data_IF_481466273912
#
_entry.id   IF_481466273912
#
_cell.length_a   1.000
_cell.length_b   1.000
_cell.length_c   1.000
_cell.angle_alpha   90.00
_cell.angle_beta   90.00
_cell.angle_gamma   90.00
#
_symmetry.space_group_name_H-M   'P 1'
#
loop_
_entity.id
_entity.type
_entity.pdbx_description
1 polymer ?
#
# COMPACT_ATOMS: atom_id res chain seq x y z
N UNK A 1 -4.55 8.21 15.19
CA UNK A 1 -3.90 6.60 15.93
C UNK A 1 -3.35 6.43 17.08
N UNK A 2 -3.62 6.27 18.04
CA UNK A 2 -2.80 5.92 19.38
C UNK A 2 -1.57 4.96 19.20
N UNK A 3 -0.19 5.18 19.71
CA UNK A 3 0.70 4.38 19.65
C UNK A 3 0.50 2.95 20.11
N UNK A 4 -0.67 2.39 21.01
CA UNK A 4 -0.66 1.00 21.14
C UNK A 4 -1.13 0.49 19.75
N UNK A 5 -2.30 1.00 19.08
CA UNK A 5 -2.79 0.37 17.88
C UNK A 5 -1.95 0.19 17.38
N UNK A 6 -0.87 1.07 16.66
CA UNK A 6 0.42 1.12 15.95
C UNK A 6 1.48 0.20 16.40
N UNK A 7 1.71 0.08 17.56
CA UNK A 7 2.81 -1.27 17.84
C UNK A 7 1.89 -2.23 17.95
N UNK A 8 0.08 -3.18 17.98
CA UNK A 8 -0.49 -4.05 17.82
C UNK A 8 -0.06 -4.31 15.81
N UNK A 9 -0.35 -3.28 15.16
CA UNK A 9 -0.38 -3.41 13.77
C UNK A 9 0.68 -3.72 12.82
N UNK A 10 1.93 -2.88 13.87
CA UNK A 10 3.46 -3.09 13.81
C UNK A 10 4.19 -5.07 13.69
N UNK A 11 3.61 -5.00 14.91
CA UNK A 11 3.66 -6.22 15.47
C UNK A 11 2.66 -7.85 14.72
N UNK A 12 1.82 -7.15 14.19
CA UNK A 12 0.79 -7.87 13.00
C UNK A 12 1.44 -7.91 11.85
N UNK A 13 1.53 -7.10 11.38
CA UNK A 13 2.85 -7.30 10.10
C UNK A 13 3.80 -7.63 10.35
N UNK A 14 4.41 -7.40 10.94
CA UNK A 14 5.84 -8.55 11.52
C UNK A 14 5.57 -10.05 11.26
N UNK A 15 4.75 -10.25 12.17
CA UNK A 15 4.00 -11.69 11.56
C UNK A 15 3.67 -12.27 10.53
N UNK A 16 3.22 -11.14 9.65
CA UNK A 16 2.32 -11.83 8.55
C UNK A 16 3.86 -11.71 7.63
N UNK A 17 4.65 -11.01 7.54
CA UNK A 17 6.24 -10.98 6.62
C UNK A 17 7.27 -12.49 7.62
N UNK A 18 7.20 -12.33 8.55
CA UNK A 18 8.25 -13.55 8.86
C UNK A 18 7.91 -15.03 9.22
N UNK A 19 6.53 -14.91 9.45
CA UNK A 19 6.12 -16.11 9.66
C UNK A 19 4.62 -16.87 8.89
N UNK A 20 4.43 -15.94 8.24
CA UNK A 20 3.02 -16.02 7.09
C UNK A 20 1.84 -15.46 7.61
N UNK A 21 0.71 -15.29 7.24
CA UNK A 21 -0.84 -15.19 7.68
C UNK A 21 -1.37 -16.17 8.92
N UNK A 22 -1.23 -17.94 8.51
CA UNK A 22 -1.56 -18.43 9.15
C UNK A 22 -1.16 -18.43 10.66
N UNK A 23 0.42 -17.65 10.90
CA UNK A 23 0.59 -17.48 12.20
C UNK A 23 -0.17 -15.79 13.14
N UNK A 24 -0.68 -15.45 12.05
CA UNK A 24 -1.28 -14.22 12.89
C UNK A 24 -2.33 -14.95 13.86
N UNK A 25 -2.13 -14.41 15.08
CA UNK A 25 -3.38 -14.73 16.01
C UNK A 25 -3.05 -13.54 16.90
N UNK A 26 -4.56 -13.60 17.63
CA UNK A 26 -4.53 -12.47 18.66
C UNK A 26 -3.62 -12.29 19.82
N UNK A 27 -3.21 -13.81 20.34
CA UNK A 27 -2.36 -14.13 21.42
C UNK A 27 -0.81 -13.94 20.95
N UNK A 28 -0.23 -14.18 19.56
CA UNK A 28 1.24 -13.68 18.96
C UNK A 28 1.35 -12.49 18.98
N UNK A 29 0.05 -11.70 18.56
CA UNK A 29 0.49 -10.08 18.26
C UNK A 29 0.57 -9.22 19.78
N UNK A 30 -0.50 -9.50 20.49
CA UNK A 30 -0.40 -9.46 22.29
C UNK A 30 1.32 -9.60 22.56
N UNK A 31 1.64 -10.59 22.43
CA UNK A 31 2.78 -10.95 22.81
C UNK A 31 3.85 -10.57 22.06
N UNK A 32 4.04 -9.89 20.99
CA UNK A 32 4.83 -9.17 19.93
C UNK A 32 4.98 -8.31 20.48
N UNK A 33 4.28 -7.35 20.26
CA UNK A 33 3.63 -5.76 20.86
C UNK A 33 3.69 -5.74 22.52
N UNK A 34 4.16 -6.72 23.46
CA UNK A 34 4.68 -6.49 24.94
C UNK A 34 3.17 -6.07 25.56
N UNK A 35 2.12 -6.01 25.38
CA UNK A 35 0.78 -6.16 25.53
C UNK A 35 0.11 -7.66 25.98
N UNK A 36 -1.25 -7.56 27.55
CA UNK A 36 -1.73 -8.29 27.43
C UNK A 36 -3.05 -9.18 26.03
N UNK A 37 -3.45 -10.26 26.00
CA UNK A 37 -4.86 -10.47 25.61
C UNK A 37 -5.63 -9.71 25.71
N UNK A 38 -6.07 -9.38 27.08
CA UNK A 38 -6.83 -8.20 27.13
C UNK A 38 -7.08 -6.89 26.61
N UNK A 39 -5.04 -6.05 26.82
CA UNK A 39 -5.30 -5.09 26.22
C UNK A 39 -4.99 -5.23 24.72
N UNK A 40 -4.89 -5.81 24.15
CA UNK A 40 -5.05 -6.38 22.44
C UNK A 40 -6.63 -6.24 22.38
N UNK A 41 -7.47 -6.93 23.06
CA UNK A 41 -9.17 -7.05 22.80
C UNK A 41 -10.05 -6.11 23.34
N UNK A 42 -9.55 -4.74 24.00
CA UNK A 42 -9.92 -3.97 23.87
C UNK A 42 -9.24 -2.75 22.71
N UNK A 43 -8.88 -2.83 21.66
CA UNK A 43 -8.36 -2.51 20.68
C UNK A 43 -8.71 -3.45 19.42
N UNK A 44 -8.74 -4.31 19.63
CA UNK A 44 -9.14 -5.04 18.19
C UNK A 44 -9.76 -7.12 18.86
N UNK A 45 -11.45 -6.28 18.75
CA UNK A 45 -12.23 -7.58 19.47
C UNK A 45 -12.05 -9.22 19.25
N UNK A 46 -11.18 -8.70 17.74
CA UNK A 46 -11.07 -10.58 16.95
C UNK A 46 -10.76 -10.35 15.70
N UNK A 47 -9.64 -11.47 15.75
CA UNK A 47 -8.67 -11.19 14.54
C UNK A 47 -9.52 -10.43 13.16
N UNK A 48 -10.57 -10.86 12.64
CA UNK A 48 -10.89 -10.18 11.64
C UNK A 48 -10.97 -8.27 11.80
N UNK A 49 -11.13 -8.11 13.31
CA UNK A 49 -10.97 -6.68 13.41
C UNK A 49 -9.64 -6.08 13.39
N UNK A 50 -9.07 -6.65 13.48
CA UNK A 50 -7.09 -6.44 13.62
C UNK A 50 -6.67 -6.40 12.16
N UNK A 51 -7.05 -7.23 11.43
CA UNK A 51 -7.10 -7.35 10.00
C UNK A 51 -7.60 -6.31 8.97
N UNK A 52 -8.69 -5.84 9.46
CA UNK A 52 -9.22 -4.67 9.03
C UNK A 52 -8.01 -3.23 9.26
N UNK A 53 -8.18 -3.21 10.96
CA UNK A 53 -7.02 -2.24 10.76
C UNK A 53 -5.81 -1.87 10.42
N UNK A 54 -5.25 -3.14 10.10
CA UNK A 54 -3.85 -3.43 9.53
C UNK A 54 -4.44 -2.88 7.62
N UNK A 55 -5.44 -2.86 6.91
CA UNK A 55 -5.66 -2.38 6.12
C UNK A 55 -6.09 -1.23 5.64
N UNK A 56 -7.16 -0.68 6.66
CA UNK A 56 -7.08 0.45 7.17
C UNK A 56 -5.74 1.45 7.17
N UNK A 57 -5.45 0.89 7.71
CA UNK A 57 -4.15 1.95 8.32
C UNK A 57 -2.69 2.26 7.53
N UNK A 58 -2.95 0.74 6.83
CA UNK A 58 -1.72 0.55 5.47
C UNK A 58 -2.44 1.80 3.97
N UNK A 59 -3.65 1.73 3.64
CA UNK A 59 -4.87 2.39 2.98
C UNK A 59 -4.31 3.65 3.12
N UNK A 60 -5.07 4.30 4.33
CA UNK A 60 -4.61 5.27 4.42
C UNK A 60 -3.72 6.05 4.58
N UNK A 61 -2.67 6.11 4.69
CA UNK A 61 -1.29 6.31 5.07
C UNK A 61 -0.95 5.99 3.23
N UNK A 62 -1.29 5.47 2.48
CA UNK A 62 -0.73 4.86 0.88
C UNK A 62 -1.51 6.58 0.54
N UNK A 63 -2.93 6.51 0.17
CA UNK A 63 -3.61 7.56 -0.29
C UNK A 63 -3.12 8.89 0.40
N UNK A 64 -3.34 9.12 1.79
CA UNK A 64 -2.07 10.73 2.59
C UNK A 64 -0.71 10.65 1.57
N UNK A 65 -0.02 10.15 1.16
CA UNK A 65 1.20 9.76 0.48
C UNK A 65 0.78 10.77 -0.99
N UNK A 66 -0.17 10.14 -1.29
CA UNK A 66 -0.60 10.43 -3.17
C UNK A 66 -1.16 12.02 -2.89
N UNK A 67 -2.11 11.81 -1.60
CA UNK A 67 -2.44 13.58 -1.84
C UNK A 67 -1.38 14.47 -1.53
N UNK A 68 -0.51 14.28 -0.61
CA UNK A 68 0.61 14.86 -0.64
C UNK A 68 1.41 15.42 -1.37
N UNK A 69 1.83 14.52 -2.07
CA UNK A 69 2.19 14.37 -3.78
C UNK A 69 1.94 15.39 -5.01
N UNK A 70 -0.10 14.95 -4.68
CA UNK A 70 -0.61 16.29 -5.76
C UNK A 70 -0.73 17.24 -5.55
N UNK A 71 -0.77 17.50 -3.74
CA UNK A 71 -0.91 19.20 -3.43
C UNK A 71 0.73 19.83 -3.52
N UNK A 72 2.07 19.09 -3.59
CA UNK A 72 2.88 19.51 -3.67
C UNK A 72 3.83 19.62 -5.02
N UNK A 73 2.74 19.09 -5.91
CA UNK A 73 3.19 19.34 -7.35
C UNK A 73 2.49 20.06 -8.26
N UNK A 74 3.80 20.98 -8.58
CA UNK A 74 2.63 21.98 -9.50
C UNK A 74 2.85 22.27 -10.50
N UNK A 75 2.57 21.13 -11.54
CA UNK A 75 2.12 21.21 -12.98
C UNK A 75 1.05 20.40 -13.06
N UNK A 76 0.05 21.06 -13.37
CA UNK A 76 -1.52 20.34 -13.06
C UNK A 76 -1.38 19.29 -13.43
N UNK A 77 -0.97 19.17 -15.43
CA UNK A 77 -1.13 18.03 -15.73
C UNK A 77 -0.29 16.42 -15.74
N UNK A 78 -0.75 15.51 -15.21
CA UNK A 78 -0.17 14.25 -15.09
C UNK A 78 0.51 14.27 -13.63
N UNK A 79 -0.13 15.01 -12.90
CA UNK A 79 0.19 15.21 -11.27
C UNK A 79 -0.41 13.80 -10.71
N UNK A 80 -1.47 13.51 -10.76
CA UNK A 80 -1.95 12.28 -10.04
C UNK A 80 -0.96 11.43 -10.22
N UNK A 81 -1.12 10.99 -11.69
CA UNK A 81 -0.29 9.76 -12.75
C UNK A 81 1.49 9.82 -11.92
N UNK A 82 1.60 11.00 -11.82
CA UNK A 82 3.12 10.74 -10.92
C UNK A 82 3.37 10.53 -9.64
N UNK A 83 2.43 11.27 -9.12
CA UNK A 83 2.07 11.17 -7.46
C UNK A 83 1.87 9.61 -7.24
N UNK A 84 1.32 8.91 -8.20
CA UNK A 84 0.45 7.64 -8.09
C UNK A 84 1.91 6.78 -8.28
N UNK A 85 2.54 6.82 -9.28
CA UNK A 85 4.16 6.19 -9.35
C UNK A 85 5.17 6.27 -8.12
N UNK A 86 4.91 8.04 -7.92
CA UNK A 86 6.46 7.79 -6.83
C UNK A 86 6.00 7.24 -5.53
N UNK A 87 4.29 7.48 -5.41
CA UNK A 87 3.94 7.04 -3.75
C UNK A 87 4.26 5.24 -3.61
N UNK A 88 3.62 5.12 -4.62
CA UNK A 88 3.78 3.12 -5.20
C UNK A 88 5.17 2.66 -4.46
N UNK A 89 6.51 3.66 -5.51
CA UNK A 89 7.70 3.05 -5.45
C UNK A 89 8.21 3.17 -4.02
N UNK A 90 7.71 4.34 -3.25
CA UNK A 90 7.78 4.77 -1.77
C UNK A 90 7.24 3.41 -1.20
N UNK A 91 6.22 3.13 -1.40
CA UNK A 91 5.88 2.27 -0.60
C UNK A 91 6.60 0.64 -0.84
N UNK A 92 6.65 0.06 -2.44
CA UNK A 92 7.75 -1.19 -2.51
C UNK A 92 8.97 -0.98 -1.68
N UNK A 93 9.57 0.23 -1.31
CA UNK A 93 11.24 0.30 -0.74
C UNK A 93 10.60 0.16 0.52
N UNK A 94 9.74 0.82 1.20
CA UNK A 94 9.44 0.01 2.82
C UNK A 94 9.11 -1.12 2.89
N UNK A 95 8.15 -1.89 2.62
CA UNK A 95 7.80 -3.25 2.58
C UNK A 95 6.45 -3.31 3.35
N UNK A 96 5.75 -2.42 3.71
CA UNK A 96 4.84 -2.42 4.96
C UNK A 96 3.48 -2.54 4.07
N UNK A 97 2.98 -2.98 2.88
CA UNK A 97 1.60 -3.46 2.45
C UNK A 97 1.49 -4.54 2.36
N UNK A 98 2.77 -5.28 2.10
CA UNK A 98 2.43 -7.15 1.76
C UNK A 98 2.11 -7.97 2.58
N UNK A 99 2.16 -7.42 4.25
CA UNK A 99 1.07 -7.80 5.33
C UNK A 99 -0.65 -8.02 5.20
N UNK A 100 -0.77 -6.51 5.42
CA UNK A 100 -2.12 -6.09 5.52
C UNK A 100 -2.92 -6.76 4.28
N UNK A 101 -2.65 -6.60 3.30
CA UNK A 101 -3.09 -7.05 1.55
C UNK A 101 -3.25 -8.62 2.04
N UNK A 102 -2.02 -9.57 2.16
CA UNK A 102 -1.82 -10.96 2.32
C UNK A 102 -3.06 -11.09 3.41
N UNK A 103 -2.86 -10.34 4.52
CA UNK A 103 -3.63 -11.28 5.81
C UNK A 103 -4.76 -11.33 5.62
N UNK A 104 -5.52 -10.04 4.69
CA UNK A 104 -6.84 -10.03 4.09
C UNK A 104 -7.66 -10.80 3.26
N UNK A 105 -6.70 -11.31 1.86
CA UNK A 105 -6.74 -12.34 0.82
C UNK A 105 -6.98 -13.27 1.53
N UNK A 106 -6.01 -14.51 2.26
CA UNK A 106 -6.31 -15.19 3.04
C UNK A 106 -7.28 -15.62 4.24
N UNK A 107 -7.68 -14.30 4.61
CA UNK A 107 -8.75 -14.69 6.13
C UNK A 107 -10.12 -14.36 5.01
N UNK A 108 -9.81 -12.88 5.08
CA UNK A 108 -11.56 -12.88 4.63
C UNK A 108 -11.16 -11.62 3.06
N UNK A 109 -11.57 -11.61 2.09
CA UNK A 109 -11.01 -10.87 0.79
C UNK A 109 -12.03 -9.78 0.79
N UNK A 110 -13.23 -9.55 1.63
CA UNK A 110 -14.45 -8.57 1.52
C UNK A 110 -13.70 -7.59 2.75
N UNK A 111 -12.67 -8.04 3.56
CA UNK A 111 -12.28 -6.85 4.05
C UNK A 111 -10.82 -5.43 3.51
N UNK A 112 -10.88 -6.20 1.55
CA UNK A 112 -10.68 -5.20 0.59
C UNK A 112 -11.84 -4.21 0.41
N UNK A 113 -12.72 -4.26 1.23
CA UNK A 113 -13.71 -3.77 0.10
C UNK A 113 -13.52 -2.08 0.05
N UNK A 114 -13.31 -1.52 1.27
CA UNK A 114 -13.36 -0.21 1.69
C UNK A 114 -12.00 0.17 0.67
N UNK A 115 -10.75 -0.42 0.71
CA UNK A 115 -9.86 -0.01 -0.17
C UNK A 115 -10.20 0.10 -1.75
N UNK A 116 -10.72 -0.50 -2.15
CA UNK A 116 -11.02 -0.92 -3.75
C UNK A 116 -11.45 0.12 -3.60
N UNK A 117 -12.95 0.65 -2.89
CA UNK A 117 -13.49 2.10 -3.34
C UNK A 117 -12.52 3.06 -3.37
N UNK A 118 -11.59 3.35 -2.49
CA UNK A 118 -10.80 4.09 -2.37
C UNK A 118 -10.12 4.27 -3.75
N UNK A 119 -9.68 3.24 -3.80
CA UNK A 119 -8.47 2.74 -5.65
C UNK A 119 -9.36 3.07 -6.42
N UNK A 120 -10.57 2.89 -6.65
CA UNK A 120 -11.54 3.07 -7.67
C UNK A 120 -11.85 4.79 -8.11
N UNK A 121 -11.92 5.46 -6.92
CA UNK A 121 -11.94 6.91 -6.49
C UNK A 121 -10.54 7.83 -7.60
N UNK A 122 -9.48 6.96 -6.97
CA UNK A 122 -8.24 7.29 -6.85
C UNK A 122 -7.81 6.97 -8.84
N UNK A 123 -8.64 5.86 -9.17
CA UNK A 123 -8.06 5.61 -10.69
C UNK A 123 -8.59 6.26 -11.39
N UNK A 124 -9.85 7.01 -11.15
CA UNK A 124 -10.76 7.85 -11.91
C UNK A 124 -10.11 9.19 -11.92
N UNK A 125 -9.31 9.57 -11.04
CA UNK A 125 -8.76 10.80 -10.99
C UNK A 125 -7.20 10.58 -11.87
N UNK A 126 -6.62 9.77 -12.31
CA UNK A 126 -5.44 9.55 -13.20
C UNK A 126 -5.93 9.59 -14.11
N UNK A 127 -7.27 8.81 -15.03
CA UNK A 127 -7.50 8.74 -15.94
C UNK A 127 -7.98 10.18 -16.30
N UNK A 128 -8.31 10.90 -15.39
CA UNK A 128 -8.91 12.25 -16.00
C UNK A 128 -7.73 13.76 -15.74
N UNK A 129 -6.41 13.02 -15.39
CA UNK A 129 -4.93 13.74 -15.34
C UNK A 129 -4.64 14.52 -16.16
N UNK A 130 -5.56 15.15 -17.12
CA UNK A 130 -5.11 16.05 -18.49
C UNK A 130 -4.02 15.60 -18.82
N UNK A 131 -3.82 13.74 -19.31
CA UNK A 131 -2.48 13.51 -20.42
C UNK A 131 -3.43 12.26 -20.87
N UNK A 132 -2.71 11.79 -21.82
CA UNK A 132 -2.72 10.81 -22.65
C UNK A 132 -3.30 9.42 -21.57
N UNK A 133 -4.73 9.11 -21.59
CA UNK A 133 -5.05 7.92 -20.89
C UNK A 133 -4.48 6.90 -21.40
N UNK A 134 -3.92 6.39 -22.50
CA UNK A 134 -2.86 5.54 -22.46
C UNK A 134 -1.84 5.44 -21.85
N UNK A 135 -1.08 6.85 -21.74
CA UNK A 135 0.26 6.69 -21.15
C UNK A 135 -0.38 6.89 -19.08
N UNK A 136 -1.32 7.06 -18.98
CA UNK A 136 -1.54 7.19 -18.00
C UNK A 136 -1.72 5.66 -17.74
N UNK A 137 -2.50 4.83 -18.18
CA UNK A 137 -2.69 3.32 -17.81
C UNK A 137 -1.37 2.82 -17.95
N UNK A 138 -0.81 2.74 -18.86
CA UNK A 138 0.53 1.93 -18.70
C UNK A 138 1.69 2.43 -17.72
N UNK A 139 1.83 3.50 -17.12
CA UNK A 139 2.39 4.42 -16.09
C UNK A 139 1.85 3.51 -14.94
N UNK A 140 0.42 2.87 -14.41
CA UNK A 140 -0.02 2.67 -13.74
C UNK A 140 0.24 1.13 -13.45
N UNK A 141 -0.45 0.44 -14.45
CA UNK A 141 0.40 -1.10 -14.61
C UNK A 141 1.31 -1.10 -14.69
N UNK A 142 2.25 -0.76 -15.12
CA UNK A 142 3.74 -0.76 -14.99
C UNK A 142 4.33 -0.98 -13.49
N UNK A 143 3.47 -0.24 -12.42
CA UNK A 143 4.52 0.30 -11.48
C UNK A 143 3.14 -0.65 -10.50
N UNK A 144 2.31 -1.05 -11.10
CA UNK A 144 1.49 -2.00 -10.20
C UNK A 144 2.35 -3.59 -10.46
N UNK A 145 2.60 -4.08 -11.76
CA UNK A 145 3.26 -4.94 -12.24
C UNK A 145 5.05 -5.43 -11.55
N UNK A 146 5.47 -4.36 -11.41
CA UNK A 146 6.62 -3.84 -10.75
C UNK A 146 6.63 -4.47 -8.68
N UNK A 147 5.56 -3.57 -8.25
CA UNK A 147 5.12 -3.74 -6.83
C UNK A 147 4.18 -5.51 -6.75
N UNK A 148 3.69 -6.56 -7.79
CA UNK A 148 3.21 -7.69 -7.89
C UNK A 148 4.47 -8.53 -8.00
N UNK A 149 5.42 -7.76 -8.90
CA UNK A 149 6.47 -8.94 -8.93
C UNK A 149 7.37 -8.90 -7.03
N UNK A 150 7.74 -7.76 -6.84
CA UNK A 150 8.49 -7.41 -5.40
C UNK A 150 7.83 -8.38 -4.74
N UNK A 151 6.55 -8.03 -4.58
CA UNK A 151 5.68 -8.45 -3.36
C UNK A 151 5.72 -10.71 -3.45
N UNK A 152 5.67 -10.65 -4.59
CA UNK A 152 5.45 -12.24 -4.94
C UNK A 152 6.87 -12.94 -5.20
N UNK A 153 8.24 -11.95 -5.28
CA UNK A 153 9.66 -12.76 -4.75
C UNK A 153 9.34 -12.78 -6.47
N UNK A 154 9.28 -12.36 -6.86
CA UNK A 154 9.40 -13.01 -8.26
C UNK A 154 10.61 -12.41 -9.45
N UNK A 155 11.60 -12.73 -9.40
CA UNK A 155 12.88 -12.04 -9.80
C UNK A 155 12.84 -10.46 -9.60
N UNK A 156 13.50 -9.98 -8.41
CA UNK A 156 13.65 -8.80 -7.91
C UNK A 156 14.48 -7.81 -9.07
N UNK A 157 13.79 -6.76 -9.32
CA UNK A 157 15.05 -6.03 -10.09
C UNK A 157 15.99 -5.47 -9.02
N UNK A 158 16.92 -5.25 -9.70
CA UNK A 158 17.91 -4.08 -9.04
C UNK A 158 17.45 -3.09 -8.71
N UNK A 159 17.68 -2.52 -7.55
CA UNK A 159 17.60 -1.48 -7.10
C UNK A 159 17.49 0.15 -8.64
N UNK A 160 18.96 -0.03 -8.85
CA UNK A 160 18.89 0.67 -10.38
C UNK A 160 18.58 0.48 -11.40
N UNK A 161 17.97 -0.73 -11.75
CA UNK A 161 16.80 -0.90 -13.13
C UNK A 161 15.60 0.00 -12.37
N UNK A 162 15.14 -0.74 -10.76
CA UNK A 162 13.76 0.08 -10.41
C UNK A 162 14.03 1.60 -10.86
N UNK A 163 14.99 1.86 -10.43
CA UNK A 163 15.31 3.86 -10.35
C UNK A 163 14.55 4.12 -11.83
N UNK A 164 15.63 3.55 -12.78
CA UNK A 164 15.46 3.81 -14.05
C UNK A 164 13.82 3.70 -15.02
N UNK A 165 13.58 2.12 -14.64
CA UNK A 165 11.93 2.27 -14.23
C UNK A 165 11.38 3.60 -14.20
N UNK A 166 11.73 4.05 -13.08
CA UNK A 166 10.32 4.58 -12.48
C UNK A 166 10.63 6.39 -13.39
N UNK A 167 12.06 6.56 -13.27
CA UNK A 167 12.26 7.68 -14.26
C UNK A 167 11.35 8.04 -15.23
N UNK A 168 11.67 6.52 -16.50
CA UNK A 168 11.09 6.48 -17.35
C UNK A 168 9.38 6.77 -17.93
N UNK A 169 8.96 6.03 -16.83
CA UNK A 169 7.14 5.98 -16.60
C UNK A 169 7.17 7.94 -16.03
N UNK A 170 7.98 8.28 -15.32
CA UNK A 170 7.74 10.12 -14.88
C UNK A 170 8.36 10.95 -16.16
N UNK A 171 9.20 10.54 -16.97
CA UNK A 171 8.86 11.21 -17.76
C UNK A 171 8.51 11.07 -18.91
N UNK A 172 7.43 9.97 -19.11
CA UNK A 172 6.48 9.47 -20.08
C UNK A 172 5.28 10.52 -20.04
N UNK A 173 4.86 10.62 -18.48
CA UNK A 173 3.90 11.54 -17.89
C UNK A 173 4.03 12.67 -18.44
N UNK A 174 4.80 13.09 -18.31
CA UNK A 174 5.71 14.83 -18.60
C UNK A 174 5.98 15.25 -19.79
N UNK A 175 5.71 13.83 -21.12
CA UNK A 175 6.39 14.43 -22.51
C UNK A 175 4.84 15.03 -23.24
N UNK A 176 4.89 16.12 -23.09
CA UNK A 176 3.71 16.49 -24.09
C UNK A 176 4.00 16.29 -25.38
N UNK A 177 3.22 16.06 -26.34
CA UNK A 177 3.21 15.79 -27.91
C UNK A 177 3.42 17.46 -28.49
#
# INVERSE_FOLDING_TARGET
MNEKKKSLLAAASEIVEEEGVVKLTLEAVAQRAGLSKGGLLYHYPSKEALIKGMVENWSNNYFESILSLVKDDTTEQGKWSRAYVTSTYSDIDNNKHLSSIMAAMFYNPDLLDDFRQQYDHLLNQLTDDGIDPVKATIARLSIDGLWFSEMLGMKPLSKELQTQVINKLIDMIQEDE
#
